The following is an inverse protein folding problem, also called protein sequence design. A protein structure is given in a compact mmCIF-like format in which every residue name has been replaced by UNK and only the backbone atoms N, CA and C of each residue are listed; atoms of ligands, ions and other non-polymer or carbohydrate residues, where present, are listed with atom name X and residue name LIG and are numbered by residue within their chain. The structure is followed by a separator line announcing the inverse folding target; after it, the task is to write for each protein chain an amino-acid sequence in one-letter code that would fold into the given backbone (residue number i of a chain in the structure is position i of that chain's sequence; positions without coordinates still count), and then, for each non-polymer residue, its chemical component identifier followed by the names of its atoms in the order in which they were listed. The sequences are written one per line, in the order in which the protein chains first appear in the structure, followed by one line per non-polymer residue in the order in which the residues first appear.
data_IF_160433069222
#
_entry.id   IF_160433069222
#
_cell.length_a   1.000
_cell.length_b   1.000
_cell.length_c   1.000
_cell.angle_alpha   90.00
_cell.angle_beta   90.00
_cell.angle_gamma   90.00
#
_symmetry.space_group_name_H-M   'P 1'
#
loop_
_entity.id
_entity.type
_entity.pdbx_description
1 polymer ?
#
# COMPACT_ATOMS: atom_id res chain seq x y z
N UNK A 1 -9.01 -6.61 -2.65
CA UNK A 1 -8.92 -4.36 -2.61
C UNK A 1 -10.16 -4.20 -1.89
N UNK A 2 -10.09 -2.54 -1.71
CA UNK A 2 -10.61 -1.92 -0.72
C UNK A 2 -10.65 -0.38 -1.47
N UNK A 3 -11.99 0.17 -1.13
CA UNK A 3 -11.78 1.44 -2.33
C UNK A 3 -12.81 2.37 -0.91
N UNK A 4 -11.87 3.29 -0.96
CA UNK A 4 -12.36 4.14 0.16
C UNK A 4 -12.49 6.12 -0.49
N UNK A 5 -13.49 7.06 -0.21
CA UNK A 5 -13.09 8.34 -0.44
C UNK A 5 -12.47 8.90 1.05
N UNK A 6 -11.72 9.75 0.85
CA UNK A 6 -11.13 10.14 1.84
C UNK A 6 -11.51 11.63 2.13
N UNK A 7 -11.12 12.58 3.53
CA UNK A 7 -11.46 13.96 4.12
C UNK A 7 -11.13 14.52 2.87
N UNK A 8 -9.66 14.86 1.88
CA UNK A 8 -9.71 14.79 0.81
C UNK A 8 -10.13 15.09 -0.48
N UNK A 9 -11.23 14.77 -0.39
CA UNK A 9 -12.31 14.17 -1.33
C UNK A 9 -11.45 13.65 -2.89
N UNK A 10 -10.49 12.37 -2.24
CA UNK A 10 -9.55 11.48 -2.97
C UNK A 10 -9.51 9.91 -3.06
N UNK A 11 -9.69 9.32 -3.79
CA UNK A 11 -10.13 8.03 -3.73
C UNK A 11 -8.79 6.96 -3.63
N UNK A 12 -8.81 5.98 -2.78
CA UNK A 12 -8.12 5.82 -1.71
C UNK A 12 -8.11 3.81 -2.39
N UNK A 13 -7.45 3.20 -2.69
CA UNK A 13 -8.00 2.20 -3.16
C UNK A 13 -6.43 1.19 -2.38
N UNK A 14 -6.88 -0.38 -2.42
CA UNK A 14 -5.56 -1.45 -1.98
C UNK A 14 -5.05 -1.97 -2.79
N UNK A 15 -3.88 -2.27 -3.37
CA UNK A 15 -3.73 -3.39 -4.34
C UNK A 15 -2.76 -4.19 -4.00
N UNK A 16 -3.27 -5.60 -3.60
CA UNK A 16 -2.50 -6.78 -2.42
C UNK A 16 -0.94 -7.01 -4.03
N UNK A 17 -0.03 -8.32 -3.40
CA UNK A 17 1.34 -8.35 -4.23
C UNK A 17 0.68 -9.58 -5.32
N UNK A 18 -0.39 -9.67 -5.79
CA UNK A 18 -0.92 -10.47 -6.45
C UNK A 18 -0.44 -11.67 -6.39
N UNK A 19 -0.33 -12.14 -5.09
CA UNK A 19 0.36 -13.43 -4.53
C UNK A 19 1.12 -14.18 -4.92
N UNK A 20 2.57 -13.02 -5.19
CA UNK A 20 3.80 -13.05 -5.38
C UNK A 20 4.70 -14.19 -4.40
N UNK A 21 5.44 -15.48 -5.53
CA UNK A 21 5.99 -15.91 -3.76
C UNK A 21 5.28 -17.32 -3.62
N UNK A 22 4.25 -17.37 -3.96
CA UNK A 22 3.37 -18.56 -2.73
C UNK A 22 1.94 -18.96 -3.79
N UNK A 23 2.08 -20.39 -3.56
CA UNK A 23 1.44 -21.54 -4.18
C UNK A 23 1.71 -21.53 -6.12
N UNK A 24 0.44 -21.35 -6.40
CA UNK A 24 0.37 -20.90 -8.06
C UNK A 24 1.53 -19.99 -8.62
N UNK A 25 1.92 -19.56 -7.64
CA UNK A 25 2.58 -18.01 -8.11
C UNK A 25 3.83 -17.86 -7.17
N UNK A 26 4.23 -19.08 -7.21
CA UNK A 26 5.94 -19.26 -6.32
C UNK A 26 6.89 -18.71 -7.43
N UNK A 27 7.02 -18.55 -8.49
CA UNK A 27 7.85 -17.92 -9.30
C UNK A 27 7.62 -16.80 -9.75
N UNK A 28 6.26 -16.26 -9.45
CA UNK A 28 6.03 -14.32 -9.55
C UNK A 28 6.80 -13.56 -8.53
N UNK A 29 7.51 -12.78 -9.39
CA UNK A 29 8.59 -11.47 -8.83
C UNK A 29 7.73 -10.84 -7.79
N UNK A 30 8.12 -10.63 -6.41
CA UNK A 30 7.31 -9.47 -5.35
C UNK A 30 7.66 -8.17 -5.91
N UNK A 31 6.38 -7.59 -6.57
CA UNK A 31 6.63 -6.01 -6.90
C UNK A 31 6.13 -5.42 -5.53
N UNK A 32 5.66 -5.29 -4.58
CA UNK A 32 5.84 -4.81 -3.63
C UNK A 32 6.67 -3.62 -3.24
N UNK A 33 7.87 -3.66 -3.29
CA UNK A 33 8.75 -2.79 -3.19
C UNK A 33 9.31 -1.58 -4.37
N UNK A 34 8.47 -2.28 -5.71
CA UNK A 34 8.60 -1.59 -7.09
C UNK A 34 7.55 -0.52 -7.65
N UNK A 35 8.12 0.57 -7.84
CA UNK A 35 7.38 1.92 -8.03
C UNK A 35 6.78 2.04 -9.41
N UNK A 36 7.18 0.83 -10.14
CA UNK A 36 7.08 1.28 -11.71
C UNK A 36 5.43 0.46 -12.36
N UNK A 37 5.01 -0.43 -10.38
CA UNK A 37 3.71 -1.02 -10.44
C UNK A 37 2.80 -0.64 -9.56
N UNK A 38 1.46 -1.05 -9.81
CA UNK A 38 0.76 -1.03 -8.33
C UNK A 38 0.32 -2.11 -7.40
N UNK A 39 1.48 -2.96 -8.18
CA UNK A 39 0.74 -4.33 -7.07
C UNK A 39 1.67 -4.24 -5.55
N UNK A 40 0.92 -4.24 -4.87
CA UNK A 40 1.52 -4.24 -3.10
C UNK A 40 1.49 -2.80 -2.67
N UNK A 41 0.61 -2.03 -3.54
CA UNK A 41 0.38 -0.30 -3.27
C UNK A 41 -1.13 0.01 -2.49
N UNK A 42 -0.62 0.72 -1.71
CA UNK A 42 -1.82 1.66 -1.58
C UNK A 42 -1.91 2.89 -2.41
N UNK A 43 -2.69 3.27 -3.86
CA UNK A 43 -3.14 3.88 -4.51
C UNK A 43 -4.12 5.43 -3.58
N UNK A 44 -3.72 6.29 -4.21
CA UNK A 44 -4.36 7.38 -4.20
C UNK A 44 -4.69 8.41 -5.17
N UNK A 45 -5.70 8.77 -6.06
CA UNK A 45 -5.93 9.06 -6.97
C UNK A 45 -7.68 10.27 -7.08
N UNK A 46 -7.55 11.23 -7.83
CA UNK A 46 -8.58 11.88 -8.27
C UNK A 46 -10.35 11.35 -8.58
N UNK A 47 -11.20 11.59 -7.72
CA UNK A 47 -12.61 11.39 -7.51
C UNK A 47 -13.10 11.45 -9.26
N UNK A 48 -13.13 12.29 -9.83
CA UNK A 48 -12.39 13.14 -10.81
C UNK A 48 -11.73 13.28 -11.93
N UNK A 49 -11.00 13.67 -12.99
CA UNK A 49 -10.02 13.52 -13.97
C UNK A 49 -9.52 15.01 -13.73
N UNK A 50 -8.70 15.30 -13.32
CA UNK A 50 -8.41 17.30 -13.53
C UNK A 50 -7.06 17.48 -14.25
N UNK A 51 -7.28 18.15 -15.31
CA UNK A 51 -6.49 19.00 -16.26
C UNK A 51 -6.35 17.02 -17.38
N UNK A 52 -7.30 16.53 -17.42
CA UNK A 52 -7.41 15.05 -18.18
C UNK A 52 -6.07 14.13 -17.50
N UNK A 53 -5.85 14.30 -16.04
CA UNK A 53 -5.39 13.29 -14.92
C UNK A 53 -5.79 12.97 -13.88
N UNK A 54 -5.82 11.29 -13.53
CA UNK A 54 -6.65 10.68 -12.78
C UNK A 54 -5.51 10.85 -11.70
N UNK A 55 -4.61 11.33 -11.14
CA UNK A 55 -3.28 10.87 -10.48
C UNK A 55 -3.14 12.41 -10.07
N UNK A 56 -3.28 12.46 -8.54
CA UNK A 56 -2.79 14.26 -7.74
C UNK A 56 -1.81 14.47 -8.12
N UNK A 57 -0.80 15.36 -8.32
CA UNK A 57 0.33 15.92 -8.73
C UNK A 57 1.16 15.90 -7.31
N UNK A 58 0.37 16.17 -5.98
CA UNK A 58 1.19 15.90 -4.70
C UNK A 58 1.35 14.39 -4.12
N UNK A 59 0.89 13.90 -5.01
CA UNK A 59 1.72 11.81 -4.67
C UNK A 59 3.17 11.51 -4.16
N UNK A 60 3.10 11.06 -2.88
CA UNK A 60 4.27 11.14 -2.47
C UNK A 60 5.45 9.95 -3.36
N UNK A 61 5.18 9.80 -4.40
CA UNK A 61 5.95 8.82 -5.41
C UNK A 61 6.01 8.98 -6.40
N UNK A 62 7.05 10.60 -7.08
CA UNK A 62 7.00 10.64 -8.38
C UNK A 62 7.88 9.41 -9.33
N UNK A 63 7.32 8.86 -10.35
CA UNK A 63 8.20 8.46 -11.19
C UNK A 63 8.62 8.81 -12.50
N UNK A 64 9.96 9.24 -12.67
CA UNK A 64 10.76 9.41 -13.80
C UNK A 64 10.13 10.91 -13.83
N UNK A 65 10.15 11.80 -12.71
CA UNK A 65 9.50 12.84 -12.83
C UNK A 65 8.38 13.54 -12.87
N UNK A 66 7.31 12.25 -13.20
CA UNK A 66 5.84 12.47 -13.53
C UNK A 66 5.43 12.05 -12.01
N UNK A 67 4.23 12.21 -11.54
CA UNK A 67 3.16 11.86 -10.67
C UNK A 67 2.80 10.52 -11.02
N UNK A 68 3.02 9.53 -9.57
CA UNK A 68 2.41 8.49 -9.75
C UNK A 68 0.98 8.26 -8.51
N UNK A 69 0.25 7.48 -9.08
CA UNK A 69 -1.02 6.84 -8.06
C UNK A 69 0.04 6.08 -7.30
N UNK A 70 0.68 6.01 -6.69
CA UNK A 70 1.57 5.13 -5.35
C UNK A 70 1.34 6.56 -4.04
N UNK A 71 0.43 5.99 -3.14
CA UNK A 71 0.58 6.54 -1.91
C UNK A 71 1.22 5.82 -0.70
N UNK A 72 1.22 4.64 -0.43
CA UNK A 72 1.73 3.95 0.03
C UNK A 72 2.71 2.62 -0.93
N UNK A 73 3.80 1.82 0.04
CA UNK A 73 4.14 0.78 -0.72
C UNK A 73 4.77 -0.18 0.30
N UNK A 74 4.96 -1.41 -0.37
CA UNK A 74 5.43 -2.41 0.71
C UNK A 74 4.16 -3.62 1.40
N UNK A 75 2.97 -3.45 0.38
CA UNK A 75 1.98 -4.36 1.45
C UNK A 75 2.14 -5.67 0.50
N UNK A 76 1.48 -6.57 1.16
CA UNK A 76 1.03 -7.75 1.04
C UNK A 76 -0.07 -7.75 0.47
N UNK A 77 -1.02 -7.99 1.38
CA UNK A 77 -2.66 -8.37 0.91
C UNK A 77 -3.94 -7.45 1.79
N UNK A 78 -3.83 -6.32 1.83
CA UNK A 78 -4.54 -5.24 2.53
C UNK A 78 -6.16 -5.33 1.82
N UNK A 79 -6.86 -5.96 2.58
CA UNK A 79 -8.11 -6.11 2.28
C UNK A 79 -8.76 -4.87 3.40
N UNK A 80 -8.71 -4.34 4.39
CA UNK A 80 -9.69 -3.64 5.25
C UNK A 80 -8.95 -1.79 4.81
N UNK A 81 -9.79 -0.69 4.84
CA UNK A 81 -9.39 -0.07 4.44
C UNK A 81 -11.08 1.42 4.89
N UNK A 82 -10.22 1.51 5.69
CA UNK A 82 -11.05 2.80 6.62
C UNK A 82 -10.76 4.50 7.28
N UNK A 83 -11.16 5.57 6.74
CA UNK A 83 -10.58 6.55 7.47
C UNK A 83 -11.02 6.35 9.36
N UNK A 84 -10.38 7.28 10.17
CA UNK A 84 -10.80 6.99 11.63
C UNK A 84 -10.47 9.32 12.23
N UNK A 85 -11.02 9.17 12.67
CA UNK A 85 -10.82 10.46 13.59
C UNK A 85 -9.89 10.26 14.99
N UNK A 86 -8.41 10.27 14.83
CA UNK A 86 -8.43 10.66 16.52
C UNK A 86 -7.64 11.60 17.06
N UNK A 87 -8.26 12.25 18.03
CA UNK A 87 -7.60 14.10 18.42
C UNK A 87 -7.87 14.76 17.75
N UNK A 88 -8.96 14.54 16.29
CA UNK A 88 -9.30 15.77 15.76
C UNK A 88 -8.05 15.58 14.92
N UNK A 89 -7.46 14.53 14.46
CA UNK A 89 -7.14 13.79 13.12
C UNK A 89 -7.59 13.27 12.35
N UNK A 90 -7.39 12.99 11.30
CA UNK A 90 -7.67 11.91 10.47
C UNK A 90 -6.60 11.37 10.04
N UNK A 91 -7.35 9.86 10.44
CA UNK A 91 -5.95 9.05 10.41
C UNK A 91 -6.72 7.48 9.17
N UNK A 92 -6.03 7.30 8.13
CA UNK A 92 -6.25 6.20 7.26
C UNK A 92 -5.61 4.61 7.95
N UNK A 93 -6.53 4.29 8.20
CA UNK A 93 -6.18 3.00 8.53
C UNK A 93 -6.80 1.36 7.37
N UNK A 94 -5.61 0.49 7.91
CA UNK A 94 -5.87 -0.62 6.59
C UNK A 94 -5.27 -1.91 7.64
N UNK A 95 -6.44 -3.45 7.42
CA UNK A 95 -5.99 -4.76 7.64
C UNK A 95 -5.45 -5.19 6.83
N UNK A 96 -4.66 -6.28 7.23
CA UNK A 96 -3.76 -6.65 6.18
C UNK A 96 -3.26 -7.86 6.66
N UNK A 97 -3.24 -9.33 5.74
CA UNK A 97 -2.86 -10.57 5.73
C UNK A 97 -1.45 -10.57 5.68
N UNK A 98 -1.12 -11.02 6.81
CA UNK A 98 0.32 -11.86 6.79
C UNK A 98 0.73 -12.78 5.74
N UNK A 99 1.64 -13.79 5.56
CA UNK A 99 1.80 -14.71 4.51
C UNK A 99 1.81 -16.45 5.52
N UNK A 100 1.74 -15.85 6.64
CA UNK A 100 1.19 -17.38 7.27
C UNK A 100 0.89 -17.23 8.81
N UNK A 101 0.77 -16.22 9.46
CA UNK A 101 0.78 -15.29 10.80
C UNK A 101 0.68 -13.99 10.72
N UNK A 102 0.85 -13.00 11.28
CA UNK A 102 1.37 -11.77 11.61
C UNK A 102 0.48 -10.93 10.55
N UNK A 103 -0.86 -11.14 11.00
CA UNK A 103 -1.95 -10.03 10.15
C UNK A 103 -1.77 -8.76 11.42
N UNK A 104 -1.91 -7.65 10.53
CA UNK A 104 -1.16 -6.60 10.78
C UNK A 104 -2.62 -5.52 10.81
N UNK A 105 -2.49 -4.60 11.61
CA UNK A 105 -3.51 -3.11 11.60
C UNK A 105 -2.55 -2.35 11.32
N UNK A 106 -2.31 -1.52 9.70
CA UNK A 106 -1.69 -0.64 9.85
C UNK A 106 -2.03 1.22 9.73
N UNK A 107 -1.23 1.90 9.96
CA UNK A 107 -1.93 3.35 10.26
C UNK A 107 -0.63 4.09 8.98
N UNK A 108 -1.96 4.47 7.54
CA UNK A 108 -1.59 4.57 6.42
C UNK A 108 -0.71 5.98 6.31
N UNK A 109 0.51 6.07 6.03
CA UNK A 109 0.88 7.61 5.84
C UNK A 109 1.50 7.65 4.56
N UNK A 110 0.96 9.13 3.99
CA UNK A 110 1.69 9.39 2.74
C UNK A 110 3.16 8.98 2.69
N UNK A 111 3.76 8.51 1.29
CA UNK A 111 5.20 7.85 1.27
C UNK A 111 5.54 7.00 2.52
N UNK A 112 4.76 6.56 2.67
CA UNK A 112 5.03 5.46 3.81
C UNK A 112 5.86 3.71 3.19
N UNK A 113 6.25 3.11 3.78
CA UNK A 113 7.38 1.57 2.81
C UNK A 113 6.71 0.43 4.62
N UNK A 114 5.78 -0.21 4.28
CA UNK A 114 4.75 -0.97 4.95
C UNK A 114 5.77 -2.52 5.28
N UNK A 115 7.25 -2.28 4.49
CA UNK A 115 8.15 -3.58 4.37
C UNK A 115 8.20 -4.86 3.19
N UNK A 116 6.90 -5.15 3.27
CA UNK A 116 6.61 -6.79 2.57
C UNK A 116 7.14 -6.16 1.01
N UNK A 117 8.00 -7.12 1.01
CA UNK A 117 8.49 -8.67 1.55
C UNK A 117 9.82 -8.84 2.48
N UNK A 118 10.42 -7.27 2.49
CA UNK A 118 11.34 -7.72 3.18
C UNK A 118 11.43 -7.87 4.64
N UNK A 119 10.00 -7.39 5.36
CA UNK A 119 9.65 -7.30 6.55
C UNK A 119 8.22 -7.89 6.74
N UNK A 120 8.19 -8.81 7.93
CA UNK A 120 6.62 -8.92 8.37
C UNK A 120 6.49 -9.17 9.79
N UNK A 121 5.15 -7.84 9.77
CA UNK A 121 5.19 -8.30 11.57
C UNK A 121 6.25 -7.67 12.54
N UNK A 122 6.44 -8.34 13.67
CA UNK A 122 7.37 -7.52 14.57
C UNK A 122 8.80 -7.70 14.75
N UNK A 123 9.84 -6.77 14.84
CA UNK A 123 11.29 -6.34 14.76
C UNK A 123 12.25 -7.65 15.07
N UNK A 124 10.89 -9.21 15.84
CA UNK A 124 11.69 -10.46 16.06
C UNK A 124 11.76 -11.25 15.25
N UNK A 125 11.50 -11.25 13.76
CA UNK A 125 11.33 -12.26 13.07
C UNK A 125 12.22 -11.48 12.00
N UNK A 126 12.73 -13.01 11.19
CA UNK A 126 13.49 -13.32 10.11
C UNK A 126 12.89 -13.59 8.85
N UNK A 127 12.24 -12.91 7.84
CA UNK A 127 11.89 -13.02 6.87
C UNK A 127 12.52 -13.11 5.59
N UNK A 128 12.48 -14.19 4.41
CA UNK A 128 13.42 -14.21 3.65
C UNK A 128 14.56 -13.78 3.37
N UNK A 129 15.23 -14.39 4.63
CA UNK A 129 16.66 -14.22 5.02
C UNK A 129 16.82 -12.92 5.83
N UNK A 130 16.48 -12.06 5.73
CA UNK A 130 16.58 -10.81 6.15
C UNK A 130 16.32 -10.75 7.95
N UNK A 131 17.52 -10.30 8.72
CA UNK A 131 17.80 -9.70 9.83
C UNK A 131 16.57 -8.22 9.77
N UNK A 132 15.86 -8.46 10.63
CA UNK A 132 14.74 -7.28 10.83
C UNK A 132 15.22 -6.73 12.49
#
# INVERSE_FOLDING_TARGET
ARLVIGPDEKLYATVGDMGAGQFDNAGRPNNAQNLSVLEGKVLRLHTEAVSGSWIPADNPFPVNGQPSAVYSLGHRNAQGLVWGKVNGADILYSTEHGPFSDDEVNMIQSGGNYGWPQTVGYCDNNYNGRTV
#
